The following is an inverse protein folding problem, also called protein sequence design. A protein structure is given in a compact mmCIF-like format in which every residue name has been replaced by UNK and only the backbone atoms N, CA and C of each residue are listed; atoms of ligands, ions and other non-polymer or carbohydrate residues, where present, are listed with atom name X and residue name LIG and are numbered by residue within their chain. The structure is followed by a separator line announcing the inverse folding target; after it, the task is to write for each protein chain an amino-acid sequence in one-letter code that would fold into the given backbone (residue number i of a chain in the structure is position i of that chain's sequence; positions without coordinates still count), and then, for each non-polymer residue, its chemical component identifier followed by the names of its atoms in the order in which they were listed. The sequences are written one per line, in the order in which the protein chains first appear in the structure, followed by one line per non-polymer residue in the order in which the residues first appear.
data_IF_967407228984
#
_entry.id   IF_967407228984
#
_cell.length_a   1.000
_cell.length_b   1.000
_cell.length_c   1.000
_cell.angle_alpha   90.00
_cell.angle_beta   90.00
_cell.angle_gamma   90.00
#
_symmetry.space_group_name_H-M   'P 1'
#
loop_
_entity.id
_entity.type
_entity.pdbx_description
1 polymer ?
#
# COMPACT_ATOMS: atom_id res chain seq x y z
N UNK A 1 -66.85 14.43 5.65
CA UNK A 1 -65.96 13.89 6.01
C UNK A 1 -66.07 13.37 7.51
N UNK A 2 -66.18 12.61 7.73
CA UNK A 2 -67.00 12.22 9.48
C UNK A 2 -65.29 11.85 10.25
N UNK A 3 -64.93 12.53 11.26
CA UNK A 3 -63.83 12.02 12.25
C UNK A 3 -63.54 11.64 12.13
N UNK A 4 -64.27 9.70 12.18
CA UNK A 4 -63.66 8.59 12.53
C UNK A 4 -63.22 8.24 11.09
N UNK A 5 -63.81 8.66 9.85
CA UNK A 5 -62.66 8.16 8.41
C UNK A 5 -61.31 9.35 8.37
N UNK A 6 -61.23 10.51 9.39
CA UNK A 6 -60.05 10.87 9.40
C UNK A 6 -59.40 10.40 10.25
N UNK A 7 -59.45 10.13 11.52
CA UNK A 7 -58.89 9.24 12.31
C UNK A 7 -58.41 7.64 11.34
N UNK A 8 -59.00 7.12 10.92
CA UNK A 8 -58.72 6.15 10.62
C UNK A 8 -57.50 5.93 9.29
N UNK A 9 -57.52 7.24 8.31
CA UNK A 9 -57.02 7.81 7.26
C UNK A 9 -55.30 7.78 8.04
N UNK A 10 -55.23 8.69 8.97
CA UNK A 10 -54.14 8.90 9.93
C UNK A 10 -53.34 7.95 10.62
N UNK A 11 -54.52 6.83 10.69
CA UNK A 11 -53.38 5.46 11.62
C UNK A 11 -53.03 4.70 10.30
N UNK A 12 -53.61 4.74 9.26
CA UNK A 12 -52.85 3.51 7.68
C UNK A 12 -52.09 4.70 7.17
N UNK A 13 -52.09 5.93 7.28
CA UNK A 13 -51.05 6.63 6.85
C UNK A 13 -49.82 6.61 7.95
N UNK A 14 -49.51 6.16 9.42
CA UNK A 14 -48.72 5.91 10.20
C UNK A 14 -48.05 4.52 9.68
N UNK A 15 -49.18 3.75 9.73
CA UNK A 15 -48.82 2.35 9.02
C UNK A 15 -47.75 2.11 7.71
N UNK A 16 -48.12 2.95 6.88
CA UNK A 16 -47.53 3.22 5.88
C UNK A 16 -46.11 3.87 5.36
N UNK A 17 -46.13 4.96 6.64
CA UNK A 17 -44.95 5.94 7.25
C UNK A 17 -43.90 4.50 7.96
N UNK A 18 -44.48 3.65 8.41
CA UNK A 18 -43.82 2.76 9.52
C UNK A 18 -43.32 1.64 8.38
N UNK A 19 -44.27 0.99 7.65
CA UNK A 19 -43.40 0.21 6.23
C UNK A 19 -42.94 0.92 5.79
N UNK A 20 -42.88 2.19 4.72
CA UNK A 20 -42.03 2.95 4.37
C UNK A 20 -40.56 2.84 5.00
N UNK A 21 -40.47 2.95 6.21
CA UNK A 21 -39.23 2.86 6.87
C UNK A 21 -38.19 1.43 6.70
N UNK A 22 -39.69 0.81 7.21
CA UNK A 22 -39.07 -0.66 6.62
C UNK A 22 -38.38 -1.08 5.56
N UNK A 23 -38.85 -1.21 4.94
CA UNK A 23 -38.51 -1.31 3.12
C UNK A 23 -37.57 -0.29 2.29
N UNK A 24 -37.18 1.23 2.82
CA UNK A 24 -36.20 2.11 2.43
C UNK A 24 -35.35 1.62 3.11
N UNK A 25 -34.73 0.76 4.21
CA UNK A 25 -33.54 0.16 4.80
C UNK A 25 -32.17 0.88 4.90
N UNK A 26 -32.94 1.63 6.07
CA UNK A 26 -31.76 2.44 6.80
C UNK A 26 -31.14 1.27 7.13
N UNK A 27 -29.84 0.95 6.75
CA UNK A 27 -29.16 -0.58 7.28
C UNK A 27 -28.86 -0.52 8.68
N UNK A 28 -28.83 -1.42 9.13
CA UNK A 28 -28.65 -1.33 10.50
C UNK A 28 -26.95 -0.60 10.72
N UNK A 29 -27.30 -0.41 12.27
CA UNK A 29 -26.07 0.17 12.72
C UNK A 29 -25.06 -0.97 12.84
N UNK A 30 -25.52 -2.42 12.89
CA UNK A 30 -24.52 -3.44 12.63
C UNK A 30 -24.21 -4.07 11.10
N UNK A 31 -24.86 -3.28 10.34
CA UNK A 31 -24.70 -3.11 8.77
C UNK A 31 -23.41 -2.28 8.30
N UNK A 32 -24.01 -1.26 8.99
CA UNK A 32 -22.74 0.11 8.81
C UNK A 32 -21.36 -0.33 9.14
N UNK A 33 -21.45 -1.16 10.60
CA UNK A 33 -20.35 -1.53 11.27
C UNK A 33 -19.34 -2.30 10.34
N UNK A 34 -20.43 -4.05 9.58
CA UNK A 34 -19.67 -4.52 9.23
C UNK A 34 -19.19 -4.22 7.89
N UNK A 35 -19.54 -3.20 6.71
CA UNK A 35 -19.09 -2.17 6.26
C UNK A 35 -17.93 -1.82 5.96
N UNK A 36 -17.92 -0.92 6.99
CA UNK A 36 -16.64 -0.49 7.42
C UNK A 36 -15.45 -1.06 8.19
N UNK A 37 -15.70 -2.35 8.92
CA UNK A 37 -14.40 -3.66 8.56
C UNK A 37 -14.01 -3.85 7.41
N UNK A 38 -15.00 -4.08 6.45
CA UNK A 38 -14.80 -4.71 5.36
C UNK A 38 -13.34 -3.25 4.78
N UNK A 39 -13.86 -2.21 4.41
CA UNK A 39 -13.14 -1.37 3.95
C UNK A 39 -11.99 -1.38 4.75
N UNK A 40 -12.14 -1.30 6.10
CA UNK A 40 -10.46 -1.56 6.59
C UNK A 40 -9.35 -2.48 6.32
N UNK A 41 -10.60 -3.51 5.91
CA UNK A 41 -9.92 -4.77 5.82
C UNK A 41 -8.92 -4.73 4.29
N UNK A 42 -9.75 -3.97 3.66
CA UNK A 42 -9.70 -4.10 1.90
C UNK A 42 -8.33 -3.12 1.70
N UNK A 43 -7.74 -1.99 2.68
CA UNK A 43 -7.26 -0.52 2.96
C UNK A 43 -5.96 -1.52 3.24
N UNK A 44 -5.69 -1.77 4.62
CA UNK A 44 -4.83 -3.09 5.22
C UNK A 44 -4.47 -3.79 4.41
N UNK A 45 -5.12 -4.48 3.19
CA UNK A 45 -4.43 -5.68 2.26
C UNK A 45 -3.98 -4.91 1.36
N UNK A 46 -4.58 -3.81 0.75
CA UNK A 46 -3.71 -3.16 -0.01
C UNK A 46 -3.01 -2.46 -0.23
N UNK A 47 -2.27 -1.67 1.53
CA UNK A 47 -1.29 -0.83 1.66
C UNK A 47 -0.19 -1.77 1.77
N UNK A 48 -0.76 -2.81 2.29
CA UNK A 48 0.34 -3.78 3.24
C UNK A 48 1.06 -4.49 1.42
N UNK A 49 0.58 -4.84 0.38
CA UNK A 49 0.98 -5.04 -0.83
C UNK A 49 1.62 -4.12 -1.77
N UNK A 50 1.18 -3.09 -1.26
CA UNK A 50 1.88 -1.59 -1.74
C UNK A 50 3.05 -2.06 -1.36
N UNK A 51 3.35 -1.78 0.15
CA UNK A 51 4.63 -1.95 0.33
C UNK A 51 5.50 -3.09 0.48
N UNK A 52 4.90 -3.76 0.47
CA UNK A 52 5.59 -5.29 -0.08
C UNK A 52 6.28 -5.63 -1.36
N UNK A 53 5.26 -5.17 -2.08
CA UNK A 53 6.25 -4.64 -3.35
C UNK A 53 7.13 -4.25 -3.68
N UNK A 54 6.96 -2.99 -3.39
CA UNK A 54 8.10 -1.39 -3.07
C UNK A 54 9.06 -2.24 -2.00
N UNK A 55 9.27 -3.03 -1.33
CA UNK A 55 10.48 -3.43 -0.62
C UNK A 55 11.23 -4.35 -0.85
N UNK A 56 10.44 -5.67 -1.51
CA UNK A 56 11.16 -6.22 -2.52
C UNK A 56 11.68 -5.89 -4.10
N UNK A 57 10.94 -5.04 -4.37
CA UNK A 57 11.59 -4.28 -5.88
C UNK A 57 12.89 -3.57 -5.04
N UNK A 58 13.33 -2.96 -3.97
CA UNK A 58 14.29 -2.47 -3.42
C UNK A 58 15.33 -3.27 -2.85
N UNK A 59 14.67 -4.40 -2.34
CA UNK A 59 15.70 -5.59 -2.32
C UNK A 59 16.48 -6.07 -2.67
N UNK A 60 15.61 -6.94 -4.13
CA UNK A 60 16.12 -7.28 -4.85
C UNK A 60 17.00 -6.54 -6.08
N UNK A 61 17.18 -5.47 -5.88
CA UNK A 61 17.80 -4.37 -6.87
C UNK A 61 18.89 -4.85 -5.76
N UNK A 62 18.81 -4.48 -4.70
CA UNK A 62 20.30 -4.33 -3.75
C UNK A 62 21.33 -5.55 -3.88
N UNK A 63 20.50 -7.14 -3.83
CA UNK A 63 21.04 -7.80 -3.90
C UNK A 63 21.63 -8.33 -6.24
N UNK A 64 20.83 -7.35 -6.41
CA UNK A 64 21.24 -7.25 -7.81
C UNK A 64 22.69 -6.92 -8.28
N UNK A 65 22.48 -6.05 -7.76
CA UNK A 65 23.87 -4.67 -7.35
C UNK A 65 24.90 -5.84 -6.93
N UNK A 66 24.65 -6.60 -5.80
CA UNK A 66 25.95 -6.83 -4.92
C UNK A 66 26.42 -8.09 -5.82
N UNK A 67 25.23 -9.27 -6.60
CA UNK A 67 25.28 -9.89 -7.34
C UNK A 67 26.68 -9.86 -8.06
N UNK A 68 26.42 -8.64 -9.35
CA UNK A 68 27.33 -7.87 -10.19
C UNK A 68 28.91 -7.96 -9.00
N UNK A 69 29.00 -7.30 -8.37
CA UNK A 69 30.13 -6.63 -7.90
C UNK A 69 31.15 -7.86 -7.14
N UNK A 70 30.30 -8.94 -6.74
CA UNK A 70 31.10 -10.49 -6.37
C UNK A 70 31.73 -10.75 -7.41
N UNK A 71 31.22 -10.26 -8.75
CA UNK A 71 31.90 -10.96 -9.83
C UNK A 71 33.52 -10.14 -9.83
N UNK A 72 33.67 -8.80 -9.31
CA UNK A 72 34.88 -7.62 -9.42
C UNK A 72 35.60 -8.24 -8.05
N UNK A 73 35.02 -8.82 -7.00
CA UNK A 73 36.11 -9.18 -5.97
C UNK A 73 35.38 -9.32 -4.42
N UNK A 74 36.38 -8.98 -3.26
CA UNK A 74 35.67 -9.55 -2.34
C UNK A 74 35.13 -7.92 -1.59
N UNK A 75 33.46 -7.81 -1.68
CA UNK A 75 32.91 -6.75 -1.29
C UNK A 75 32.94 -6.18 0.32
N UNK A 76 33.69 -5.19 0.36
CA UNK A 76 33.74 -4.69 1.92
C UNK A 76 32.28 -4.69 2.68
N UNK A 77 31.99 -5.19 3.79
CA UNK A 77 31.29 -5.22 4.62
C UNK A 77 30.31 -3.27 4.95
N UNK A 78 30.90 -2.47 4.59
CA UNK A 78 30.58 -1.69 5.24
C UNK A 78 29.94 -0.82 3.97
N UNK A 79 30.06 -1.67 2.65
CA UNK A 79 29.69 -0.94 0.96
C UNK A 79 28.29 -1.83 1.42
N UNK A 80 28.44 -3.31 1.29
CA UNK A 80 27.01 -4.31 1.12
C UNK A 80 26.20 -3.68 2.54
N UNK A 81 26.24 -3.56 3.21
CA UNK A 81 25.53 -2.35 4.31
C UNK A 81 24.71 -1.13 3.68
N UNK A 82 25.49 -0.35 3.24
CA UNK A 82 24.84 0.84 2.58
C UNK A 82 23.84 0.42 1.44
N UNK A 83 24.42 -0.72 0.48
CA UNK A 83 23.78 -1.19 -0.51
C UNK A 83 22.07 -1.94 -0.43
N UNK A 84 22.28 -2.65 0.55
CA UNK A 84 21.45 -3.20 1.57
C UNK A 84 20.03 -2.02 2.09
N UNK A 85 20.33 -1.01 3.01
CA UNK A 85 19.83 -0.19 3.43
C UNK A 85 19.10 0.82 2.86
N UNK A 86 19.74 0.87 1.87
CA UNK A 86 19.38 1.69 0.31
C UNK A 86 17.64 1.77 0.02
N UNK A 87 16.34 2.04 0.02
CA UNK A 87 15.06 1.53 -0.59
C UNK A 87 14.56 2.65 -1.37
N UNK A 88 15.05 4.02 -1.98
CA UNK A 88 15.14 4.35 -2.80
C UNK A 88 15.59 3.79 -4.21
N UNK A 89 14.13 3.25 -5.01
CA UNK A 89 14.06 2.48 -6.37
C UNK A 89 15.09 3.08 -7.32
N UNK A 90 14.74 4.01 -7.07
CA UNK A 90 15.45 5.00 -8.21
C UNK A 90 17.10 5.15 -8.27
N UNK A 91 17.91 5.51 -7.16
CA UNK A 91 19.02 5.24 -6.94
C UNK A 91 19.26 3.76 -6.88
N UNK A 92 18.71 3.14 -6.29
CA UNK A 92 19.21 1.79 -7.10
C UNK A 92 19.77 1.02 -8.45
N UNK A 93 18.54 2.15 -9.14
CA UNK A 93 18.24 1.39 -10.28
C UNK A 93 19.70 2.42 -10.87
N UNK A 94 20.03 3.82 -10.24
CA UNK A 94 21.37 4.32 -10.86
C UNK A 94 22.97 3.13 -10.81
N UNK A 95 22.70 2.67 -9.12
CA UNK A 95 23.83 2.40 -8.56
C UNK A 95 23.79 0.65 -9.82
N UNK A 96 22.60 -0.10 -9.81
CA UNK A 96 22.65 -1.14 -10.73
C UNK A 96 23.46 -0.90 -11.99
N UNK A 97 23.08 0.00 -12.74
CA UNK A 97 23.78 0.59 -13.95
C UNK A 97 25.48 0.80 -13.58
N UNK A 98 25.54 1.62 -12.56
CA UNK A 98 27.38 1.82 -12.41
C UNK A 98 27.70 0.07 -11.76
N UNK A 99 27.24 -0.28 -11.47
CA UNK A 99 27.78 -1.84 -11.00
C UNK A 99 28.22 -2.86 -12.44
N UNK A 100 26.85 -2.80 -13.28
CA UNK A 100 27.55 -3.38 -14.70
C UNK A 100 28.60 -2.75 -15.32
N UNK A 101 29.05 -1.41 -15.15
CA UNK A 101 29.88 -0.88 -16.01
C UNK A 101 31.01 -0.95 -15.12
N UNK A 102 30.87 -0.59 -13.78
CA UNK A 102 32.58 -0.89 -12.85
C UNK A 102 33.50 -1.51 -13.27
N UNK A 103 34.65 -1.54 -13.35
CA UNK A 103 35.63 -2.46 -13.65
C UNK A 103 36.53 -2.93 -12.48
N UNK A 104 36.02 -2.32 -11.02
CA UNK A 104 36.46 -2.68 -9.64
C UNK A 104 35.80 -1.81 -9.13
N UNK A 105 35.78 -2.78 -7.43
CA UNK A 105 34.98 -2.33 -6.31
C UNK A 105 34.91 -0.63 -5.59
N UNK A 106 36.32 -0.08 -6.47
CA UNK A 106 36.70 0.93 -5.40
C UNK A 106 36.44 2.19 -6.29
N UNK A 107 36.23 2.16 -8.13
CA UNK A 107 35.50 2.76 -8.91
C UNK A 107 34.18 2.92 -8.44
N UNK A 108 33.42 1.63 -8.64
CA UNK A 108 32.12 1.68 -7.75
C UNK A 108 32.05 2.76 -6.82
N UNK A 109 32.23 2.52 -5.66
CA UNK A 109 32.42 3.27 -4.73
C UNK A 109 32.33 5.05 -4.82
N UNK A 110 33.69 4.97 -5.42
CA UNK A 110 33.83 6.35 -5.59
C UNK A 110 32.38 6.94 -6.47
N UNK A 111 32.17 6.39 -7.80
CA UNK A 111 30.86 6.60 -8.13
C UNK A 111 30.11 7.16 -7.41
N UNK A 112 29.01 6.00 -6.79
CA UNK A 112 28.58 5.78 -5.60
C UNK A 112 28.18 6.55 -4.71
N UNK A 113 29.03 7.24 -3.81
CA UNK A 113 29.23 8.58 -3.09
C UNK A 113 28.95 9.45 -4.26
N UNK A 114 29.44 10.03 -4.89
CA UNK A 114 29.67 11.16 -5.65
C UNK A 114 27.81 11.10 -6.31
N UNK A 115 27.38 10.09 -6.24
CA UNK A 115 25.29 10.09 -6.81
C UNK A 115 24.67 10.34 -5.65
N UNK A 116 25.48 10.49 -4.50
CA UNK A 116 24.42 10.54 -3.07
C UNK A 116 24.94 11.96 -2.41
N UNK A 117 25.89 12.97 -3.31
CA UNK A 117 25.27 14.08 -3.06
C UNK A 117 24.64 15.47 -3.35
#
# INVERSE_FOLDING_TARGET
MDHVEQMAALALLGEQKRLIRMLDGEGSAKEEMCKAIDDLIEDGWMRGKAEGKAEGKAEGKAESILALLEELGSIPEGLSAKIKEQSDAKILTKWLKLAARAKDLEQFGQEMWECCG
#
